data_IF_625436325617
#
_entry.id   IF_625436325617
#
_cell.length_a   1.000
_cell.length_b   1.000
_cell.length_c   1.000
_cell.angle_alpha   90.00
_cell.angle_beta   90.00
_cell.angle_gamma   90.00
#
_symmetry.space_group_name_H-M   'P 1'
#
loop_
_entity.id
_entity.type
_entity.pdbx_description
1 polymer ?
#
# COMPACT_ATOMS: atom_id res chain seq x y z
N UNK A 1 13.88 21.59 -44.41
CA UNK A 1 14.44 21.37 -42.84
C UNK A 1 13.87 20.45 -42.26
N UNK A 2 14.22 19.39 -42.13
CA UNK A 2 13.29 18.43 -41.13
C UNK A 2 13.67 18.59 -39.98
N UNK A 3 13.15 18.62 -38.56
CA UNK A 3 13.94 18.52 -37.27
C UNK A 3 14.25 17.21 -37.18
N UNK A 4 15.29 17.20 -36.37
CA UNK A 4 15.93 16.20 -35.89
C UNK A 4 14.97 15.36 -34.73
N UNK A 5 14.60 13.84 -35.17
CA UNK A 5 13.67 13.24 -34.13
C UNK A 5 14.60 13.43 -32.91
N UNK A 6 14.09 13.44 -31.91
CA UNK A 6 14.38 13.49 -30.47
C UNK A 6 14.39 11.78 -29.72
N UNK A 7 15.59 11.81 -29.49
CA UNK A 7 16.02 10.22 -29.18
C UNK A 7 14.97 9.79 -28.15
N UNK A 8 14.45 8.75 -28.29
CA UNK A 8 13.73 8.41 -27.09
C UNK A 8 14.56 8.36 -25.66
N UNK A 9 13.71 8.76 -24.54
CA UNK A 9 14.48 9.42 -23.78
C UNK A 9 14.11 7.84 -22.73
N UNK A 10 15.37 7.05 -21.66
CA UNK A 10 15.65 6.24 -21.16
C UNK A 10 13.89 5.77 -20.42
N UNK A 11 12.82 6.76 -19.88
CA UNK A 11 11.62 6.38 -19.89
C UNK A 11 10.60 6.42 -20.99
N UNK A 12 10.65 6.60 -22.05
CA UNK A 12 9.83 6.57 -23.60
C UNK A 12 10.41 4.89 -23.82
N UNK A 13 11.35 4.16 -23.06
CA UNK A 13 11.54 3.08 -23.81
C UNK A 13 10.94 2.23 -22.69
N UNK A 14 10.83 2.50 -21.65
CA UNK A 14 10.28 1.66 -20.58
C UNK A 14 8.67 2.24 -19.88
N UNK A 15 7.84 2.48 -21.04
CA UNK A 15 6.25 2.77 -20.69
C UNK A 15 5.75 1.56 -21.88
N UNK A 16 5.22 0.98 -21.71
CA UNK A 16 4.45 0.47 -22.81
C UNK A 16 3.48 1.40 -23.32
N UNK A 17 3.15 1.50 -24.47
CA UNK A 17 1.91 1.87 -25.33
C UNK A 17 0.51 2.10 -25.13
N UNK A 18 0.68 0.68 -24.58
CA UNK A 18 -1.16 0.26 -24.05
C UNK A 18 -0.50 -0.37 -22.59
N UNK A 19 -1.45 -0.33 -22.25
CA UNK A 19 -2.20 -0.44 -20.86
C UNK A 19 -2.55 -2.37 -21.05
N UNK A 20 -1.90 -3.20 -20.37
CA UNK A 20 -2.68 -4.71 -20.36
C UNK A 20 -4.09 -4.97 -19.57
N UNK A 21 -5.04 -5.36 -20.04
CA UNK A 21 -5.82 -5.45 -19.15
C UNK A 21 -5.69 -5.89 -17.25
N UNK A 22 -6.21 -6.04 -17.17
CA UNK A 22 -6.19 -6.27 -15.64
C UNK A 22 -6.16 -7.63 -15.33
N UNK A 23 -7.07 -8.29 -16.70
CA UNK A 23 -6.95 -9.91 -16.44
C UNK A 23 -7.06 -10.22 -18.15
N UNK A 24 -6.91 -11.38 -18.44
CA UNK A 24 -5.70 -12.48 -17.54
C UNK A 24 -4.55 -12.26 -17.99
N UNK A 25 -3.97 -11.28 -18.46
CA UNK A 25 -2.40 -10.76 -18.97
C UNK A 25 -1.85 -10.07 -18.44
N UNK A 26 -2.06 -10.36 -16.98
CA UNK A 26 -1.88 -9.54 -15.51
C UNK A 26 0.36 -10.16 -15.62
N UNK A 27 1.17 -9.27 -15.57
CA UNK A 27 2.32 -10.01 -15.37
C UNK A 27 2.49 -10.25 -13.64
N UNK A 28 3.33 -11.40 -13.79
CA UNK A 28 3.71 -12.19 -12.48
C UNK A 28 4.04 -10.58 -11.53
N UNK A 29 3.55 -10.63 -10.40
CA UNK A 29 4.10 -9.79 -9.25
C UNK A 29 5.71 -9.74 -8.94
N UNK A 30 6.04 -8.09 -9.09
CA UNK A 30 7.16 -7.80 -9.25
C UNK A 30 8.18 -7.92 -10.52
N UNK A 31 7.60 -8.54 -11.47
CA UNK A 31 8.39 -9.40 -13.06
C UNK A 31 7.86 -8.36 -14.09
N UNK A 32 7.11 -7.26 -13.75
CA UNK A 32 7.12 -6.15 -15.19
C UNK A 32 8.19 -6.02 -16.01
N UNK A 33 8.41 -6.27 -17.15
CA UNK A 33 9.39 -5.70 -17.94
C UNK A 33 10.07 -4.14 -18.32
N UNK A 34 8.73 -3.44 -18.19
CA UNK A 34 8.11 -1.89 -18.67
C UNK A 34 7.05 -1.60 -17.31
N UNK A 35 7.29 -0.19 -17.90
CA UNK A 35 6.66 0.39 -16.62
C UNK A 35 5.21 0.99 -17.36
N UNK A 36 3.90 1.01 -16.71
CA UNK A 36 2.95 1.63 -16.51
C UNK A 36 3.29 2.99 -16.73
N UNK A 37 2.25 4.11 -17.27
CA UNK A 37 2.15 5.43 -17.42
C UNK A 37 2.79 6.32 -16.18
N UNK A 38 1.54 5.83 -15.37
CA UNK A 38 1.58 6.46 -14.03
C UNK A 38 3.02 6.60 -13.18
N UNK A 39 3.91 4.78 -13.29
CA UNK A 39 4.88 4.35 -12.84
C UNK A 39 6.09 5.70 -13.36
N UNK A 40 6.08 5.67 -14.89
CA UNK A 40 7.17 6.45 -15.30
C UNK A 40 6.80 8.04 -14.89
N UNK A 41 5.84 8.62 -15.06
CA UNK A 41 5.29 9.80 -14.53
C UNK A 41 5.44 9.97 -13.19
N UNK A 42 5.64 9.06 -12.16
CA UNK A 42 5.77 8.79 -10.48
C UNK A 42 7.67 8.80 -10.74
N UNK A 43 8.29 8.28 -11.54
CA UNK A 43 9.69 8.30 -11.60
C UNK A 43 10.15 9.49 -11.97
N UNK A 44 9.46 10.14 -13.04
CA UNK A 44 10.16 11.38 -13.46
C UNK A 44 9.84 12.67 -12.69
N UNK A 45 8.96 12.56 -12.13
CA UNK A 45 8.80 13.55 -11.11
C UNK A 45 9.63 13.13 -9.89
N UNK A 46 10.02 12.17 -9.09
CA UNK A 46 10.92 11.54 -8.23
C UNK A 46 11.77 12.24 -8.62
N UNK A 47 13.04 11.99 -10.05
CA UNK A 47 14.19 13.03 -10.30
C UNK A 47 14.45 14.21 -10.51
N UNK A 48 13.08 14.60 -10.65
CA UNK A 48 12.86 16.03 -11.24
C UNK A 48 12.90 16.78 -9.44
N UNK A 49 12.46 16.32 -8.89
CA UNK A 49 12.46 16.54 -7.32
C UNK A 49 13.29 16.28 -6.55
N UNK A 50 13.91 15.14 -6.95
CA UNK A 50 14.85 14.50 -6.03
C UNK A 50 14.55 14.80 -4.19
N UNK A 51 13.52 14.23 -4.19
CA UNK A 51 12.94 14.35 -2.36
C UNK A 51 14.22 13.23 -1.37
N UNK A 52 14.04 13.27 -0.71
CA UNK A 52 14.56 12.95 0.70
C UNK A 52 13.17 11.76 0.88
N UNK A 53 12.12 12.15 1.02
CA UNK A 53 11.22 11.61 1.56
C UNK A 53 10.21 11.49 -0.01
N UNK A 54 9.52 10.64 -0.14
CA UNK A 54 8.69 10.42 -1.37
C UNK A 54 7.35 9.67 -0.94
N UNK A 55 6.11 10.21 -1.06
CA UNK A 55 4.62 9.39 -0.88
C UNK A 55 4.53 8.77 -2.41
N UNK A 56 4.13 7.86 -2.69
CA UNK A 56 3.09 7.07 -3.63
C UNK A 56 2.43 6.39 -3.23
N UNK A 57 1.12 7.43 -4.21
CA UNK A 57 -0.27 6.82 -3.50
C UNK A 57 -0.53 5.88 -4.68
N UNK A 58 -0.84 4.59 -4.89
CA UNK A 58 -1.32 4.13 -5.49
C UNK A 58 -2.58 2.89 -5.46
N UNK A 59 -3.57 2.66 -6.00
CA UNK A 59 -4.92 1.84 -6.16
C UNK A 59 -4.21 0.68 -5.72
N UNK A 60 -4.63 -0.28 -4.96
CA UNK A 60 -4.20 -1.72 -5.14
C UNK A 60 -4.04 -2.46 -6.51
N UNK A 61 -3.17 -3.33 -6.32
CA UNK A 61 -3.25 -4.14 -7.93
C UNK A 61 -2.67 -3.01 -9.17
N UNK A 62 -2.23 -1.82 -8.85
CA UNK A 62 -1.38 -0.60 -9.53
C UNK A 62 0.12 -0.97 -9.99
N UNK A 63 0.71 -1.36 -9.05
CA UNK A 63 1.93 -2.14 -9.34
C UNK A 63 2.37 -1.18 -8.40
N UNK A 64 2.30 -1.00 -7.13
CA UNK A 64 3.41 -0.21 -6.55
C UNK A 64 5.13 -0.76 -6.50
N UNK A 65 4.72 -2.20 -5.88
CA UNK A 65 6.11 -2.67 -5.77
C UNK A 65 6.99 -3.14 -7.72
N UNK A 66 7.10 -2.57 -8.18
CA UNK A 66 7.15 -2.69 -9.37
C UNK A 66 7.69 -0.79 -9.56
N UNK A 67 7.38 -0.27 -9.39
CA UNK A 67 7.45 1.16 -9.14
C UNK A 67 8.40 1.47 -8.39
N UNK A 68 8.51 1.14 -7.14
CA UNK A 68 9.86 0.92 -6.22
C UNK A 68 10.55 0.25 -5.78
N UNK A 69 10.69 -0.57 -6.59
CA UNK A 69 11.98 -1.47 -7.10
C UNK A 69 13.04 -1.20 -8.39
N UNK A 70 11.86 -0.46 -9.01
CA UNK A 70 12.69 0.38 -10.30
C UNK A 70 13.02 1.64 -10.03
N UNK A 71 12.41 2.18 -8.95
CA UNK A 71 13.42 3.33 -8.26
C UNK A 71 14.51 2.52 -7.66
N UNK A 72 14.45 2.07 -7.05
CA UNK A 72 15.63 1.34 -6.21
C UNK A 72 16.72 0.83 -6.97
N UNK A 73 16.39 0.20 -8.27
CA UNK A 73 17.64 -0.20 -9.44
C UNK A 73 18.05 1.07 -9.79
N UNK A 74 17.43 2.05 -10.27
CA UNK A 74 18.12 3.26 -10.67
C UNK A 74 18.58 4.05 -9.46
N UNK A 75 18.43 4.12 -8.19
CA UNK A 75 19.29 4.70 -7.20
C UNK A 75 20.37 3.91 -6.87
N UNK A 76 20.40 2.57 -6.87
CA UNK A 76 21.69 2.05 -6.76
C UNK A 76 22.61 2.49 -7.81
N UNK A 77 22.13 2.50 -9.46
CA UNK A 77 22.84 2.55 -10.49
C UNK A 77 23.37 3.75 -10.66
N UNK A 78 22.80 4.93 -10.19
CA UNK A 78 23.72 6.16 -9.96
C UNK A 78 24.79 6.17 -8.61
N UNK A 79 24.47 5.43 -7.49
CA UNK A 79 24.75 5.33 -6.56
C UNK A 79 24.52 6.24 -5.59
N UNK A 80 23.74 6.76 -5.22
CA UNK A 80 23.22 7.33 -4.87
C UNK A 80 22.61 6.63 -3.35
N UNK A 81 22.06 5.40 -3.68
CA UNK A 81 22.19 4.86 -2.07
C UNK A 81 23.04 3.23 -2.81
N UNK A 82 23.07 2.64 -1.60
CA UNK A 82 24.36 1.24 -1.19
C UNK A 82 23.37 -0.13 -0.75
N UNK A 83 22.63 -0.03 -0.03
CA UNK A 83 21.51 -0.42 0.63
C UNK A 83 19.55 -0.25 0.25
N UNK A 84 19.31 -1.33 0.47
CA UNK A 84 17.59 -1.30 0.51
C UNK A 84 17.28 -1.94 1.70
N UNK A 85 16.57 -1.09 2.31
CA UNK A 85 15.80 -1.63 3.54
C UNK A 85 14.40 -1.77 2.80
N UNK A 86 13.28 -2.47 3.21
CA UNK A 86 12.13 -2.82 3.10
C UNK A 86 11.37 -2.93 3.89
N UNK A 87 9.85 -2.30 4.55
CA UNK A 87 9.31 -2.60 5.76
C UNK A 87 8.22 -2.63 5.40
N UNK A 88 7.61 -4.21 5.58
CA UNK A 88 6.00 -4.38 5.48
C UNK A 88 5.74 -4.95 6.23
N UNK A 89 4.05 -4.97 6.12
CA UNK A 89 2.90 -5.39 7.28
C UNK A 89 3.23 -6.78 8.01
N UNK A 90 3.49 -7.89 7.18
CA UNK A 90 3.39 -9.00 7.15
C UNK A 90 5.18 -9.86 6.91
N UNK A 91 5.28 -11.15 7.67
CA UNK A 91 6.52 -12.09 7.10
C UNK A 91 6.40 -12.50 5.87
N UNK A 92 5.05 -12.61 5.05
CA UNK A 92 4.52 -13.26 4.03
C UNK A 92 4.82 -12.07 3.29
N UNK A 93 4.68 -10.86 3.56
CA UNK A 93 5.06 -10.00 2.44
C UNK A 93 6.58 -9.53 2.34
N UNK A 94 7.43 -9.60 3.27
CA UNK A 94 9.12 -9.66 3.35
C UNK A 94 9.25 -10.51 2.35
N UNK A 95 9.00 -11.69 2.34
CA UNK A 95 9.50 -13.22 1.35
C UNK A 95 8.87 -12.09 0.18
N UNK A 96 7.66 -11.73 -0.62
CA UNK A 96 7.08 -11.34 -1.82
C UNK A 96 7.92 -10.38 -1.88
N UNK A 97 8.60 -9.59 -1.61
CA UNK A 97 9.60 -7.81 -1.70
C UNK A 97 10.66 -8.46 -1.81
N UNK A 98 11.24 -9.85 -1.21
CA UNK A 98 12.81 -10.01 -0.89
C UNK A 98 12.60 -11.03 -2.73
N UNK A 99 11.87 -11.93 -3.20
CA UNK A 99 11.89 -12.19 -4.44
C UNK A 99 11.42 -11.30 -5.49
N UNK A 100 11.04 -10.48 -5.40
CA UNK A 100 10.92 -9.75 -6.22
C UNK A 100 12.32 -8.05 -6.49
N UNK A 101 12.28 -8.05 -5.69
CA UNK A 101 13.72 -7.47 -5.17
C UNK A 101 15.18 -8.06 -5.78
N UNK A 102 15.50 -9.54 -5.51
CA UNK A 102 16.26 -10.12 -6.48
C UNK A 102 15.95 -10.79 -7.95
N UNK A 103 14.96 -10.43 -8.03
CA UNK A 103 14.61 -10.21 -10.03
C UNK A 103 15.18 -8.75 -10.57
N UNK A 104 15.52 -7.89 -9.60
CA UNK A 104 16.09 -6.87 -10.50
C UNK A 104 16.96 -6.71 -10.00
N UNK A 105 18.00 -7.66 -9.62
CA UNK A 105 19.19 -7.67 -9.22
C UNK A 105 19.43 -6.98 -7.48
N UNK A 106 18.88 -6.96 -6.95
CA UNK A 106 18.98 -6.29 -5.50
C UNK A 106 18.45 -7.19 -4.34
N UNK A 107 19.59 -8.48 -4.49
CA UNK A 107 19.29 -9.50 -3.34
C UNK A 107 18.70 -8.74 -1.97
N UNK A 108 17.54 -9.25 -1.30
CA UNK A 108 17.51 -8.57 0.20
C UNK A 108 16.89 -9.93 1.09
N UNK A 109 17.35 -9.85 2.53
CA UNK A 109 17.40 -11.45 3.40
C UNK A 109 15.98 -10.81 3.84
N UNK A 110 15.13 -11.66 3.84
CA UNK A 110 13.56 -11.94 4.20
C UNK A 110 13.01 -12.51 5.65
N UNK A 111 14.68 -13.30 6.08
CA UNK A 111 14.67 -14.09 6.84
C UNK A 111 15.87 -13.17 8.20
N UNK A 112 16.07 -11.56 7.99
CA UNK A 112 16.89 -11.35 9.19
C UNK A 112 16.05 -11.25 10.22
N UNK A 113 16.90 -10.94 11.27
CA UNK A 113 16.10 -11.01 12.63
C UNK A 113 17.00 -9.78 13.40
N UNK A 114 16.30 -9.28 14.78
CA UNK A 114 17.26 -8.00 15.10
C UNK A 114 18.10 -9.26 16.18
N UNK A 115 18.37 -10.12 16.44
CA UNK A 115 19.69 -10.62 16.92
C UNK A 115 21.12 -10.94 15.49
N UNK A 116 20.38 -10.70 14.35
CA UNK A 116 21.97 -11.47 13.75
C UNK A 116 22.76 -9.68 13.70
N UNK A 117 22.29 -8.33 14.28
CA UNK A 117 22.99 -7.56 14.27
C UNK A 117 23.28 -6.86 13.14
N UNK A 118 24.12 -7.61 12.28
CA UNK A 118 24.69 -7.14 10.88
C UNK A 118 24.06 -7.60 9.70
N UNK A 119 23.73 -7.15 8.86
CA UNK A 119 23.45 -7.67 7.36
C UNK A 119 24.62 -8.17 6.87
N UNK A 120 23.87 -9.33 6.52
CA UNK A 120 24.97 -10.69 5.75
C UNK A 120 25.24 -9.35 4.23
N UNK A 121 26.66 -9.79 4.04
CA UNK A 121 27.39 -9.06 2.51
C UNK A 121 26.66 -10.41 1.37
N UNK A 122 25.96 -11.02 1.05
CA UNK A 122 25.61 -11.66 0.40
C UNK A 122 24.47 -10.89 -0.14
N UNK A 123 23.42 -10.16 0.78
CA UNK A 123 22.53 -9.20 0.68
C UNK A 123 22.93 -7.75 0.18
N UNK A 124 22.21 -7.12 -0.77
CA UNK A 124 21.87 -5.66 -0.72
C UNK A 124 21.13 -4.75 0.40
N UNK A 125 20.79 -5.55 1.43
CA UNK A 125 19.85 -4.93 2.49
C UNK A 125 18.65 -6.14 2.90
N UNK A 126 17.65 -5.43 3.53
CA UNK A 126 16.77 -6.75 4.34
C UNK A 126 15.40 -6.30 4.16
N UNK A 127 14.50 -7.12 4.46
CA UNK A 127 12.97 -7.33 4.83
C UNK A 127 12.50 -7.48 5.88
N UNK A 128 12.13 -6.60 6.63
CA UNK A 128 11.81 -6.10 8.16
C UNK A 128 10.12 -5.99 7.89
N UNK A 129 9.54 -6.61 9.63
CA UNK A 129 8.16 -6.26 9.86
C UNK A 129 7.97 -4.39 10.36
N UNK A 130 6.83 -4.30 10.33
CA UNK A 130 6.94 -2.15 11.58
C UNK A 130 7.30 -3.37 12.74
N UNK A 131 6.74 -4.03 13.87
CA UNK A 131 7.16 -4.83 14.46
C UNK A 131 8.29 -5.13 14.99
N UNK A 132 9.24 -5.69 13.80
CA UNK A 132 10.39 -6.10 14.01
C UNK A 132 11.31 -4.60 14.24
N UNK A 133 10.84 -3.42 13.36
CA UNK A 133 11.74 -2.02 13.67
C UNK A 133 11.18 -1.64 15.07
N UNK A 134 10.20 -1.60 15.22
CA UNK A 134 9.57 -1.03 16.49
C UNK A 134 10.47 -1.56 17.91
N UNK A 135 10.49 -2.97 17.34
CA UNK A 135 11.12 -3.32 18.87
C UNK A 135 12.40 -3.14 19.25
N UNK A 136 13.67 -2.63 18.20
CA UNK A 136 14.98 -2.49 18.41
C UNK A 136 15.30 -1.34 17.45
N UNK A 137 14.75 0.02 17.59
CA UNK A 137 15.08 0.90 16.71
C UNK A 137 16.09 1.25 15.85
N UNK A 138 17.06 1.35 17.29
CA UNK A 138 18.84 1.71 17.57
C UNK A 138 19.11 1.07 16.48
N UNK A 139 18.68 -0.61 16.70
CA UNK A 139 19.74 -1.09 15.37
C UNK A 139 19.86 -0.89 14.06
N UNK A 140 18.32 -0.57 14.07
CA UNK A 140 18.32 -0.33 12.23
C UNK A 140 18.80 1.43 12.13
N UNK A 141 18.48 2.06 12.98
CA UNK A 141 19.08 3.50 12.58
C UNK A 141 20.99 3.15 12.19
N UNK A 142 21.41 2.25 13.03
CA UNK A 142 22.79 2.04 12.58
C UNK A 142 23.29 1.78 11.21
N UNK A 143 22.32 0.87 10.79
CA UNK A 143 22.39 0.41 9.57
C UNK A 143 22.32 1.82 8.29
N UNK A 144 21.81 2.29 8.69
CA UNK A 144 21.25 3.94 8.19
C UNK A 144 21.89 4.58 8.12
N UNK A 145 22.90 4.74 9.18
CA UNK A 145 24.10 5.57 9.47
C UNK A 145 24.96 5.46 8.72
N UNK A 146 25.47 4.20 8.74
CA UNK A 146 26.65 3.99 8.58
C UNK A 146 26.81 3.27 7.11
N UNK A 147 25.58 2.77 6.23
CA UNK A 147 25.36 3.21 4.69
C UNK A 147 24.26 3.43 4.25
N UNK A 148 24.51 4.25 3.34
CA UNK A 148 23.36 4.77 2.18
C UNK A 148 22.54 4.07 1.89
N UNK A 149 21.39 4.59 2.58
CA UNK A 149 20.07 3.46 2.62
C UNK A 149 18.55 4.09 2.00
N UNK A 150 18.31 3.05 1.06
CA UNK A 150 16.85 3.87 1.00
C UNK A 150 16.16 2.63 1.58
N UNK A 151 14.66 3.28 2.22
CA UNK A 151 14.18 2.97 3.13
C UNK A 151 12.75 2.80 2.22
N UNK A 152 12.22 1.96 2.36
CA UNK A 152 10.71 1.43 1.11
C UNK A 152 9.63 1.05 2.21
N UNK A 153 8.66 1.57 2.79
CA UNK A 153 7.46 1.74 3.26
C UNK A 153 6.39 1.08 2.52
N UNK A 154 6.39 -0.41 3.39
CA UNK A 154 4.74 -0.82 1.94
C UNK A 154 4.02 -0.69 2.47
N UNK A 155 2.58 -0.30 2.56
CA UNK A 155 1.55 0.12 3.32
C UNK A 155 2.02 1.30 4.66
N UNK A 156 2.37 2.04 4.52
CA UNK A 156 2.75 3.01 5.52
C UNK A 156 1.83 2.91 6.67
N UNK A 157 0.49 3.28 6.30
CA UNK A 157 -0.60 3.81 6.97
C UNK A 157 -0.66 2.50 8.19
N UNK A 158 -0.16 1.26 8.27
CA UNK A 158 0.15 0.65 9.21
C UNK A 158 1.21 0.46 10.03
N UNK A 159 2.16 1.72 9.54
CA UNK A 159 3.45 2.41 10.63
C UNK A 159 2.37 2.77 12.12
N UNK A 160 1.25 3.16 11.92
CA UNK A 160 0.69 3.38 13.34
C UNK A 160 -0.46 2.34 14.36
N UNK A 161 0.12 1.29 13.98
CA UNK A 161 -0.98 0.20 14.09
C UNK A 161 -0.88 0.23 15.91
N UNK A 162 0.37 0.62 16.20
CA UNK A 162 0.80 0.80 17.26
C UNK A 162 1.53 2.45 17.90
N UNK A 163 0.90 2.67 19.10
CA UNK A 163 1.27 4.29 19.11
C UNK A 163 3.05 4.45 18.93
N UNK A 164 3.54 3.51 19.71
CA UNK A 164 5.21 3.09 19.79
C UNK A 164 5.37 2.83 18.24
N UNK A 165 5.14 2.38 17.23
CA UNK A 165 5.51 2.28 16.58
C UNK A 165 6.28 3.30 15.13
N UNK A 166 5.10 4.16 15.06
CA UNK A 166 5.71 5.54 14.77
C UNK A 166 6.80 6.03 14.91
N UNK A 167 7.02 5.99 16.12
CA UNK A 167 8.09 6.54 17.09
C UNK A 167 9.55 5.83 17.34
N UNK A 168 9.64 4.71 17.01
CA UNK A 168 10.31 3.53 16.49
C UNK A 168 10.88 3.95 15.12
N UNK A 169 9.75 4.08 13.98
CA UNK A 169 10.79 4.40 12.73
C UNK A 169 11.08 5.28 13.05
N UNK A 170 10.79 6.41 12.95
CA UNK A 170 11.47 7.39 13.12
C UNK A 170 12.75 7.56 13.45
N UNK A 171 12.80 7.00 14.59
CA UNK A 171 14.48 6.83 15.71
C UNK A 171 15.33 5.99 14.46
N UNK A 172 14.87 4.68 13.95
CA UNK A 172 15.32 4.02 12.90
C UNK A 172 16.04 4.08 11.68
N UNK A 173 15.11 5.64 11.09
CA UNK A 173 14.81 5.55 9.94
C UNK A 173 15.03 7.49 9.64
N UNK A 174 15.34 8.26 10.08
CA UNK A 174 15.45 9.57 10.41
C UNK A 174 16.78 10.03 9.36
N UNK A 175 17.95 9.25 9.73
CA UNK A 175 18.99 9.45 9.21
C UNK A 175 19.06 8.35 7.44
N UNK A 176 18.27 7.62 7.41
CA UNK A 176 18.27 6.90 6.07
C UNK A 176 18.41 8.17 4.52
N UNK A 177 18.90 7.86 3.78
CA UNK A 177 19.15 8.66 2.71
C UNK A 177 17.92 9.05 1.86
N UNK A 178 17.41 8.33 1.71
CA UNK A 178 15.85 8.25 1.21
C UNK A 178 14.65 7.26 1.68
N UNK A 179 13.52 8.03 1.49
CA UNK A 179 12.72 7.09 1.58
C UNK A 179 11.32 7.23 0.91
N UNK A 180 10.75 6.25 0.98
CA UNK A 180 9.60 6.08 0.18
C UNK A 180 8.45 5.21 0.68
N UNK A 181 7.61 5.98 0.50
CA UNK A 181 6.01 5.43 1.28
C UNK A 181 5.33 4.80 0.39
N UNK A 182 4.65 4.01 0.07
CA UNK A 182 3.74 3.31 -1.01
C UNK A 182 2.22 2.98 -0.08
N UNK A 183 1.18 3.44 -0.58
CA UNK A 183 0.22 2.85 0.17
C UNK A 183 -1.19 3.14 -0.94
N UNK A 184 -2.18 2.36 -0.73
CA UNK A 184 -3.15 2.61 -1.24
C UNK A 184 -4.40 3.50 -0.38
N UNK A 185 -4.35 3.73 0.64
CA UNK A 185 -5.37 4.27 1.43
C UNK A 185 -4.23 5.47 2.24
N UNK A 186 -3.85 6.36 1.76
CA UNK A 186 -3.24 7.58 2.81
C UNK A 186 -3.80 8.02 3.67
N UNK A 187 -4.79 7.47 4.53
CA UNK A 187 -5.50 7.91 5.82
C UNK A 187 -5.83 6.67 6.91
N UNK A 188 -5.48 7.07 7.83
CA UNK A 188 -5.89 6.39 8.97
C UNK A 188 -7.18 6.70 9.76
N UNK A 189 -7.20 5.65 10.39
CA UNK A 189 -8.89 5.75 11.14
C UNK A 189 -8.57 6.70 12.52
N UNK A 190 -7.76 6.79 13.40
CA UNK A 190 -7.10 7.58 13.94
C UNK A 190 -6.67 9.02 13.59
N UNK A 191 -6.01 10.18 14.43
CA UNK A 191 -5.71 11.20 14.28
C UNK A 191 -4.28 11.15 14.06
N UNK A 192 -3.53 9.76 14.67
CA UNK A 192 -2.07 10.13 14.86
C UNK A 192 -1.25 10.26 13.42
N UNK A 193 -0.19 11.21 13.03
CA UNK A 193 0.36 10.93 12.11
C UNK A 193 1.36 10.08 11.63
N UNK A 194 1.11 9.53 10.28
CA UNK A 194 2.16 8.79 9.97
C UNK A 194 3.63 9.35 9.69
N UNK A 195 4.37 8.47 10.38
CA UNK A 195 5.99 9.17 10.10
C UNK A 195 6.40 9.16 8.61
N UNK A 196 7.09 10.56 8.15
CA UNK A 196 7.67 10.52 7.08
C UNK A 196 6.52 11.14 5.67
N UNK A 197 5.92 11.29 6.57
CA UNK A 197 4.21 11.84 5.25
C UNK A 197 4.36 13.48 5.79
N UNK A 198 4.06 14.04 5.31
CA UNK A 198 3.78 15.52 4.73
C UNK A 198 2.28 15.53 4.68
N UNK A 199 1.49 16.93 5.81
CA UNK A 199 0.63 16.89 5.88
C UNK A 199 0.12 18.43 5.42
N UNK A 200 -0.93 18.60 5.38
CA UNK A 200 -1.61 20.11 4.67
C UNK A 200 -2.71 20.19 4.86
N UNK A 201 -3.30 21.27 5.36
CA UNK A 201 -4.69 21.84 6.19
C UNK A 201 -5.50 22.16 4.94
N UNK A 202 -6.69 21.26 4.84
CA UNK A 202 -7.59 21.67 4.14
C UNK A 202 -8.51 23.40 4.30
N UNK A 203 -9.32 23.45 3.50
CA UNK A 203 -10.51 24.67 3.57
C UNK A 203 -11.21 24.77 4.70
N UNK A 204 -11.62 23.11 5.23
CA UNK A 204 -12.11 23.18 6.30
C UNK A 204 -11.64 22.82 7.30
N UNK A 205 -10.55 23.18 7.19
CA UNK A 205 -9.67 22.99 8.58
C UNK A 205 -9.29 21.42 8.95
N UNK A 206 -9.45 20.20 8.07
CA UNK A 206 -9.26 19.11 7.83
C UNK A 206 -7.47 19.12 7.47
N UNK A 207 -6.89 18.22 8.39
CA UNK A 207 -5.43 17.51 8.18
C UNK A 207 -5.39 16.38 7.55
N UNK A 208 -4.92 16.56 6.09
CA UNK A 208 -4.56 15.76 5.19
C UNK A 208 -3.38 15.12 4.61
N UNK A 209 -3.16 13.93 4.16
CA UNK A 209 -1.36 13.65 3.78
C UNK A 209 -1.69 14.19 2.83
N UNK A 210 -0.25 14.48 2.11
CA UNK A 210 0.14 15.26 1.20
C UNK A 210 1.27 14.54 0.30
N UNK A 211 0.29 13.44 -0.61
CA UNK A 211 1.18 12.46 -1.69
C UNK A 211 1.65 13.32 -2.54
N UNK A 212 3.29 13.00 -2.67
CA UNK A 212 4.01 13.46 -3.74
C UNK A 212 3.39 12.95 -5.45
N UNK A 213 2.91 11.57 -5.60
CA UNK A 213 2.35 11.25 -6.43
C UNK A 213 0.62 10.29 -6.38
N UNK A 214 -0.40 10.63 -6.95
CA UNK A 214 -1.33 10.22 -6.56
C UNK A 214 -1.80 9.54 -7.91
N UNK A 215 -2.10 7.70 -8.00
CA UNK A 215 -2.81 7.14 -8.99
C UNK A 215 -3.93 6.69 -8.61
N UNK A 216 -5.09 7.31 -7.85
CA UNK A 216 -6.34 6.85 -7.55
C UNK A 216 -7.01 6.06 -8.02
N UNK A 217 -8.07 5.57 -8.12
CA UNK A 217 -8.80 4.68 -8.82
C UNK A 217 -9.49 4.81 -9.95
N UNK A 218 -10.02 6.37 -9.91
CA UNK A 218 -10.50 6.89 -11.35
C UNK A 218 -9.87 6.66 -12.26
N UNK A 219 -8.19 6.97 -12.41
CA UNK A 219 -7.00 6.98 -13.38
C UNK A 219 -7.11 5.48 -13.76
N UNK A 220 -7.53 4.70 -12.51
CA UNK A 220 -6.83 3.32 -12.73
C UNK A 220 -7.94 2.33 -13.59
N UNK A 221 -9.03 2.83 -13.30
CA UNK A 221 -10.05 2.03 -13.85
C UNK A 221 -9.99 2.63 -15.38
N UNK A 222 -10.01 3.92 -15.73
CA UNK A 222 -9.75 4.42 -17.07
C UNK A 222 -8.98 3.89 -17.76
N UNK A 223 -7.66 3.24 -17.31
CA UNK A 223 -6.48 2.60 -17.97
C UNK A 223 -6.66 1.26 -17.71
N UNK A 224 -8.01 0.44 -17.28
CA UNK A 224 -8.03 -1.07 -17.45
C UNK A 224 -7.10 -1.37 -16.26
N UNK A 225 -6.51 -1.19 -15.17
CA UNK A 225 -5.96 -1.52 -14.34
C UNK A 225 -6.37 -2.44 -13.10
N UNK A 226 -7.66 -1.64 -13.02
CA UNK A 226 -8.74 -2.22 -11.77
C UNK A 226 -10.39 -2.52 -12.92
N UNK A 227 -10.77 -3.06 -12.01
CA UNK A 227 -11.85 -3.54 -12.40
C UNK A 227 -13.03 -2.68 -11.43
N UNK A 228 -14.14 -2.26 -12.21
CA UNK A 228 -15.44 -1.56 -11.52
C UNK A 228 -15.71 -2.04 -10.05
N UNK A 229 -16.32 -1.75 -9.18
CA UNK A 229 -16.87 -2.04 -7.86
C UNK A 229 -17.85 -1.31 -8.19
N UNK A 230 -18.89 -2.19 -8.03
CA UNK A 230 -20.51 -1.92 -7.78
C UNK A 230 -20.70 -2.49 -6.34
N UNK A 231 -20.79 -0.82 -5.67
CA UNK A 231 -21.84 -1.32 -4.19
C UNK A 231 -23.15 -1.55 -4.09
N UNK A 232 -23.55 -1.91 -3.44
CA UNK A 232 -24.74 -2.67 -3.49
C UNK A 232 -25.32 -2.34 -2.40
N UNK A 233 -25.67 -1.49 -1.46
CA UNK A 233 -26.57 -1.59 -0.55
C UNK A 233 -28.28 -2.35 -0.33
N UNK A 234 -27.57 -3.52 0.67
CA UNK A 234 -29.06 -4.31 0.95
C UNK A 234 -29.20 -3.99 2.59
N UNK A 235 -30.73 -3.50 2.22
CA UNK A 235 -31.40 -3.52 3.65
C UNK A 235 -32.43 -4.41 3.82
N UNK A 236 -33.23 -4.37 4.88
CA UNK A 236 -34.10 -5.37 5.48
C UNK A 236 -34.62 -5.56 6.47
N UNK A 237 -35.79 -5.63 7.09
CA UNK A 237 -36.55 -5.70 8.33
C UNK A 237 -36.01 -7.34 9.07
N UNK A 238 -35.15 -6.92 9.89
CA UNK A 238 -34.91 -8.34 11.15
C UNK A 238 -35.78 -7.75 11.94
N UNK A 239 -36.20 -8.97 12.24
CA UNK A 239 -37.19 -9.84 13.64
C UNK A 239 -36.35 -10.64 14.57
N UNK A 240 -36.30 -9.98 15.85
CA UNK A 240 -35.97 -10.75 16.90
C UNK A 240 -36.99 -11.35 17.85
N UNK A 241 -36.82 -11.89 19.13
CA UNK A 241 -37.72 -12.19 20.10
C UNK A 241 -36.58 -11.43 21.05
N UNK A 242 -37.29 -10.83 22.25
CA UNK A 242 -36.07 -10.64 23.36
C UNK A 242 -36.18 -11.58 24.21
N UNK A 243 -35.06 -11.54 25.56
CA UNK A 243 -35.09 -12.59 26.56
C UNK A 243 -36.28 -12.43 27.68
N UNK A 244 -37.05 -11.58 27.13
CA UNK A 244 -38.54 -11.26 28.05
C UNK A 244 -39.61 -11.93 27.22
N UNK A 245 -39.17 -12.31 26.17
CA UNK A 245 -40.44 -13.11 24.72
C UNK A 245 -40.90 -11.91 24.36
N UNK A 246 -40.54 -10.58 23.94
CA UNK A 246 -41.01 -9.54 23.18
C UNK A 246 -40.55 -9.94 21.73
N UNK A 247 -41.62 -9.27 21.02
CA UNK A 247 -41.09 -9.47 19.67
C UNK A 247 -40.38 -8.08 19.14
N UNK A 248 -39.62 -7.89 18.74
CA UNK A 248 -38.80 -6.66 17.88
C UNK A 248 -38.35 -7.02 16.58
N UNK A 249 -38.49 -5.29 15.72
CA UNK A 249 -37.95 -5.46 14.54
C UNK A 249 -37.70 -4.24 14.56
N UNK A 250 -36.39 -4.08 13.52
CA UNK A 250 -36.03 -3.31 13.01
C UNK A 250 -35.15 -3.58 11.37
N UNK A 251 -34.85 -2.07 10.40
CA UNK A 251 -34.47 -2.10 9.54
C UNK A 251 -32.83 -1.73 9.97
N UNK A 252 -32.04 -2.83 9.01
CA UNK A 252 -30.54 -2.25 9.23
C UNK A 252 -30.48 -0.97 8.38
N UNK A 253 -29.39 -0.51 8.68
CA UNK A 253 -29.11 0.97 8.43
C UNK A 253 -30.05 2.38 9.12
N UNK A 254 -30.84 1.80 9.17
CA UNK A 254 -31.66 3.14 10.31
C UNK A 254 -31.19 3.48 11.64
N UNK A 255 -31.06 4.77 11.91
CA UNK A 255 -30.72 5.50 13.72
C UNK A 255 -30.96 4.69 14.74
N UNK A 256 -30.97 3.65 14.82
CA UNK A 256 -31.54 2.86 16.35
C UNK A 256 -30.67 3.31 17.46
N UNK A 257 -30.76 2.89 18.79
CA UNK A 257 -29.88 2.61 19.73
C UNK A 257 -28.67 1.84 19.84
N UNK A 258 -27.82 1.98 20.00
CA UNK A 258 -26.57 0.73 19.79
C UNK A 258 -27.23 -0.81 20.15
N UNK A 259 -27.76 -0.61 21.09
CA UNK A 259 -27.88 -2.17 21.55
C UNK A 259 -29.36 -2.83 20.36
N UNK A 260 -30.19 -2.27 19.78
CA UNK A 260 -30.93 -2.52 19.05
C UNK A 260 -30.54 -2.34 18.03
N UNK A 261 -29.37 -2.08 17.08
CA UNK A 261 -28.56 -2.09 16.00
C UNK A 261 -27.62 -3.00 15.90
N UNK A 262 -27.13 -3.66 17.17
CA UNK A 262 -25.83 -4.74 17.68
C UNK A 262 -27.22 -5.82 17.12
N UNK A 263 -27.96 -5.71 17.49
CA UNK A 263 -29.17 -7.19 17.81
C UNK A 263 -29.98 -7.44 16.43
N UNK A 264 -30.05 -5.81 15.38
CA UNK A 264 -30.29 -6.36 14.16
C UNK A 264 -29.18 -6.53 13.76
N UNK A 265 -28.35 -6.71 13.77
CA UNK A 265 -26.70 -7.08 12.90
C UNK A 265 -26.88 -8.61 12.80
N UNK A 266 -26.66 -8.57 15.12
CA UNK A 266 -27.07 -10.46 15.08
C UNK A 266 -27.92 -10.81 14.32
N UNK A 267 -29.16 -10.52 13.99
CA UNK A 267 -30.06 -11.49 13.32
C UNK A 267 -29.97 -11.85 11.75
N UNK A 268 -29.16 -10.80 11.74
CA UNK A 268 -28.82 -10.42 10.04
C UNK A 268 -27.88 -11.58 9.97
N UNK A 269 -27.19 -11.47 10.62
CA UNK A 269 -25.32 -11.94 10.41
C UNK A 269 -25.32 -13.83 11.11
N UNK A 270 -27.24 -13.98 11.22
CA UNK A 270 -26.99 -15.29 12.03
C UNK A 270 -26.70 -16.70 10.30
N UNK A 271 -26.11 -17.75 10.89
CA UNK A 271 -25.93 -18.69 9.71
C UNK A 271 -27.25 -19.24 9.50
N UNK A 272 -27.77 -19.61 10.20
CA UNK A 272 -29.55 -19.78 10.23
C UNK A 272 -30.72 -19.08 9.35
N UNK A 273 -30.67 -17.86 9.22
CA UNK A 273 -31.19 -16.97 8.72
C UNK A 273 -31.19 -17.18 7.41
N UNK A 274 -32.29 -16.23 6.86
CA UNK A 274 -32.55 -16.38 5.73
C UNK A 274 -31.65 -15.08 4.70
N UNK A 275 -31.20 -14.27 5.78
CA UNK A 275 -30.56 -12.73 4.81
C UNK A 275 -29.78 -13.02 3.83
N UNK A 276 -28.34 -14.20 4.98
CA UNK A 276 -27.07 -13.69 4.67
C UNK A 276 -27.38 -14.80 2.75
N UNK A 277 -28.21 -16.12 2.33
CA UNK A 277 -28.86 -16.33 1.39
C UNK A 277 -28.86 -16.01 0.77
N UNK A 278 -30.27 -14.85 0.98
CA UNK A 278 -30.98 -13.66 0.15
C UNK A 278 -30.00 -12.70 -1.17
N UNK A 279 -29.44 -12.04 0.27
CA UNK A 279 -28.31 -11.02 -0.62
C UNK A 279 -26.73 -12.21 -1.16
N UNK A 280 -26.43 -12.79 -0.76
CA UNK A 280 -25.54 -13.90 -2.05
C UNK A 280 -26.54 -14.39 -2.88
N UNK A 281 -27.36 -15.18 -2.78
CA UNK A 281 -28.08 -15.04 -4.44
C UNK A 281 -28.13 -13.83 -5.39
N UNK A 282 -28.51 -12.55 -4.59
CA UNK A 282 -29.15 -11.22 -5.32
C UNK A 282 -27.47 -10.86 -5.42
N UNK A 283 -26.82 -10.75 -5.65
CA UNK A 283 -25.24 -10.95 -5.81
C UNK A 283 -24.71 -11.94 -6.90
N UNK A 284 -24.88 -12.77 -6.58
CA UNK A 284 -24.69 -13.93 -7.68
C UNK A 284 -25.76 -13.63 -9.22
N UNK A 285 -26.96 -13.50 -9.07
CA UNK A 285 -27.69 -12.96 -10.21
C UNK A 285 -26.88 -11.92 -10.95
N UNK A 286 -26.42 -10.62 -10.70
CA UNK A 286 -26.19 -9.89 -10.75
C UNK A 286 -24.72 -10.08 -11.25
N UNK A 287 -24.08 -10.67 -10.77
CA UNK A 287 -22.77 -11.33 -11.26
C UNK A 287 -22.86 -12.26 -12.58
N UNK A 288 -23.97 -12.41 -13.36
CA UNK A 288 -24.21 -13.37 -14.56
C UNK A 288 -25.25 -12.46 -15.49
N UNK A 289 -25.45 -11.11 -14.95
CA UNK A 289 -26.14 -10.45 -15.94
C UNK A 289 -25.05 -9.41 -16.16
#
# INVERSE_FOLDING_TARGET
>A
MSAPAEEPTLFDSMVKPKLSPAYPDRAPWGTSVSLRAWQAEAMQKYFETNPRDFMAVATPGAGKTTFALTLAKELFNRGTVRQLIVVAPTDHLKKQWADAAAKVGIPIDPNFKNADVTISRHYKGVALTYAQVANKPQLHARNTEETKTLVIFDEIHHAGDSLSWGDGLREAFDDATRRVALTGTPFRSDTSPIPFVTYEVDNDGIRRSKADYSYGYGPALKDHVVRPVIFMAYSGQMRWRTSAGEEMAANLGEGFTKDITSQAWRTALDPNGEWIPTVLAAADKRLTE
#
